data_IF_700047554684
#
_entry.id   IF_700047554684
#
_cell.length_a   1.000
_cell.length_b   1.000
_cell.length_c   1.000
_cell.angle_alpha   90.00
_cell.angle_beta   90.00
_cell.angle_gamma   90.00
#
_symmetry.space_group_name_H-M   'P 1'
#
loop_
_entity.id
_entity.type
_entity.pdbx_description
1 polymer ?
#
# COMPACT_ATOMS: atom_id res chain seq x y z
N UNK A 1 -58.52 24.28 -11.17
CA UNK A 1 -57.46 23.93 -10.15
C UNK A 1 -56.52 22.88 -11.37
N UNK A 2 -55.22 23.58 -11.46
CA UNK A 2 -54.39 23.35 -12.45
C UNK A 2 -53.59 21.93 -12.33
N UNK A 3 -53.97 20.88 -13.50
CA UNK A 3 -53.21 19.54 -12.99
C UNK A 3 -52.04 19.85 -13.66
N UNK A 4 -51.40 20.91 -14.31
CA UNK A 4 -50.12 20.95 -14.99
C UNK A 4 -48.97 21.26 -14.39
N UNK A 5 -49.26 21.64 -12.68
CA UNK A 5 -48.23 21.92 -12.01
C UNK A 5 -47.69 20.72 -11.30
N UNK A 6 -48.24 19.48 -11.34
CA UNK A 6 -47.32 18.17 -10.42
C UNK A 6 -47.26 17.47 -11.48
N UNK A 7 -47.22 17.31 -12.28
CA UNK A 7 -46.48 16.67 -13.59
C UNK A 7 -45.10 17.43 -13.64
N UNK A 8 -44.67 18.71 -13.42
CA UNK A 8 -43.71 19.28 -13.61
C UNK A 8 -42.47 18.84 -12.24
N UNK A 9 -43.48 18.98 -11.15
CA UNK A 9 -42.78 18.84 -9.63
C UNK A 9 -42.24 17.42 -9.36
N UNK A 10 -43.12 16.71 -10.20
CA UNK A 10 -42.51 14.95 -10.01
C UNK A 10 -41.75 14.32 -11.04
N UNK A 11 -41.55 15.45 -12.18
CA UNK A 11 -40.18 15.23 -13.44
C UNK A 11 -39.45 15.47 -12.50
N UNK A 12 -39.02 17.12 -12.43
CA UNK A 12 -37.89 17.39 -11.55
C UNK A 12 -37.34 16.65 -10.69
N UNK A 13 -38.53 16.05 -9.70
CA UNK A 13 -38.08 15.02 -8.53
C UNK A 13 -37.16 13.86 -9.58
N UNK A 14 -37.61 13.22 -10.46
CA UNK A 14 -37.26 11.82 -10.65
C UNK A 14 -35.73 12.29 -11.36
N UNK A 15 -35.67 13.35 -12.45
CA UNK A 15 -34.67 13.67 -12.73
C UNK A 15 -33.57 13.93 -11.81
N UNK A 16 -33.79 14.80 -10.41
CA UNK A 16 -33.18 15.18 -9.94
C UNK A 16 -32.22 13.91 -8.83
N UNK A 17 -33.51 12.77 -8.78
CA UNK A 17 -33.47 11.67 -7.99
C UNK A 17 -32.29 10.58 -9.14
N UNK A 18 -32.44 10.65 -10.17
CA UNK A 18 -31.46 9.70 -11.02
C UNK A 18 -30.48 10.49 -10.93
N UNK A 19 -30.05 11.47 -11.16
CA UNK A 19 -28.64 12.23 -11.07
C UNK A 19 -28.13 12.06 -10.13
N UNK A 20 -28.31 12.17 -8.72
CA UNK A 20 -27.79 12.17 -7.35
C UNK A 20 -27.35 10.43 -7.08
N UNK A 21 -28.59 9.62 -7.21
CA UNK A 21 -28.30 8.35 -7.45
C UNK A 21 -27.16 7.59 -7.85
N UNK A 22 -26.95 8.40 -9.22
CA UNK A 22 -25.84 7.89 -10.26
C UNK A 22 -24.59 8.20 -9.73
N UNK A 23 -24.40 9.06 -9.20
CA UNK A 23 -23.03 9.50 -8.66
C UNK A 23 -22.26 8.43 -7.86
N UNK A 24 -21.08 7.94 -8.18
CA UNK A 24 -20.40 7.49 -7.56
C UNK A 24 -20.28 7.66 -5.91
N UNK A 25 -20.51 8.94 -5.57
CA UNK A 25 -20.07 9.30 -4.63
C UNK A 25 -21.57 9.25 -3.45
N UNK A 26 -22.53 8.87 -3.86
CA UNK A 26 -24.00 8.22 -3.53
C UNK A 26 -23.44 6.95 -3.08
N UNK A 27 -23.22 6.20 -4.14
CA UNK A 27 -23.00 4.86 -3.34
C UNK A 27 -22.07 4.70 -2.45
N UNK A 28 -20.58 5.51 -2.51
CA UNK A 28 -19.78 5.46 -1.31
C UNK A 28 -20.58 6.54 -0.11
N UNK A 29 -21.83 7.15 -0.02
CA UNK A 29 -21.91 7.67 0.87
C UNK A 29 -23.46 6.67 1.34
N UNK A 30 -23.98 6.02 0.69
CA UNK A 30 -24.83 4.82 1.23
C UNK A 30 -24.36 4.09 1.99
N UNK A 31 -22.86 3.50 1.50
CA UNK A 31 -22.03 2.52 2.04
C UNK A 31 -21.28 2.52 3.33
N UNK A 32 -21.07 3.75 3.46
CA UNK A 32 -20.79 4.84 4.99
C UNK A 32 -21.76 4.87 6.17
N UNK A 33 -23.50 4.38 5.50
CA UNK A 33 -24.68 4.16 6.84
C UNK A 33 -24.78 2.45 7.08
N UNK A 34 -24.22 1.45 6.41
CA UNK A 34 -25.11 0.36 6.34
C UNK A 34 -23.87 -0.05 7.91
N UNK A 35 -24.98 -0.77 8.51
CA UNK A 35 -24.32 -1.50 9.28
C UNK A 35 -23.36 -2.75 8.83
N UNK A 36 -22.39 -2.81 8.89
CA UNK A 36 -21.24 -4.00 8.76
C UNK A 36 -21.57 -4.96 9.16
N UNK A 37 -21.90 -5.88 8.47
CA UNK A 37 -22.08 -7.59 9.32
C UNK A 37 -20.67 -8.16 9.84
N UNK A 38 -20.96 -8.90 10.99
CA UNK A 38 -19.43 -9.51 11.76
C UNK A 38 -18.33 -9.85 10.51
N UNK A 39 -18.85 -10.36 9.26
CA UNK A 39 -18.29 -11.10 8.29
C UNK A 39 -17.39 -9.81 7.37
N UNK A 40 -17.95 -8.96 7.31
CA UNK A 40 -17.27 -7.58 7.31
C UNK A 40 -16.01 -6.99 7.49
N UNK A 41 -16.13 -7.09 8.97
CA UNK A 41 -15.19 -7.16 9.87
C UNK A 41 -14.06 -7.83 10.08
N UNK A 42 -14.98 -8.97 10.00
CA UNK A 42 -13.45 -9.69 9.86
C UNK A 42 -13.02 -9.92 8.57
N UNK A 43 -13.40 -10.27 7.46
CA UNK A 43 -12.89 -9.62 5.76
C UNK A 43 -11.99 -8.49 6.19
N UNK A 44 -12.43 -7.26 6.53
CA UNK A 44 -11.23 -6.17 6.42
C UNK A 44 -10.26 -6.33 7.57
N UNK A 45 -10.28 -7.06 8.40
CA UNK A 45 -9.22 -7.95 9.17
C UNK A 45 -8.17 -8.34 8.66
N UNK A 46 -8.60 -9.28 7.91
CA UNK A 46 -7.78 -10.07 7.33
C UNK A 46 -7.32 -9.69 6.25
N UNK A 47 -7.67 -8.72 5.33
CA UNK A 47 -7.18 -7.80 4.50
C UNK A 47 -5.64 -6.92 5.29
N UNK A 48 -6.40 -6.54 6.48
CA UNK A 48 -5.43 -5.64 7.05
C UNK A 48 -4.01 -6.37 7.54
N UNK A 49 -4.56 -8.00 8.00
CA UNK A 49 -3.46 -8.75 7.89
C UNK A 49 -2.51 -8.86 6.51
N UNK A 50 -2.98 -8.99 5.72
CA UNK A 50 -2.40 -9.60 4.92
C UNK A 50 -1.31 -8.21 4.16
N UNK A 51 -1.86 -6.53 4.23
CA UNK A 51 -1.15 -5.76 4.49
C UNK A 51 0.14 -5.85 5.33
N UNK A 52 -0.51 -6.26 6.41
CA UNK A 52 0.63 -6.01 7.97
C UNK A 52 1.64 -7.31 6.91
N UNK A 53 1.67 -7.90 6.40
CA UNK A 53 2.58 -8.86 6.25
C UNK A 53 3.38 -8.62 5.24
N UNK A 54 2.74 -7.81 4.04
CA UNK A 54 3.71 -7.35 3.12
C UNK A 54 4.06 -6.60 3.25
N UNK A 55 4.37 -5.35 4.56
CA UNK A 55 4.78 -3.77 5.45
C UNK A 55 6.58 -4.46 5.91
N UNK A 56 5.84 -6.53 6.11
CA UNK A 56 7.12 -6.52 7.15
C UNK A 56 8.29 -6.93 5.56
N UNK A 57 7.94 -7.24 4.79
CA UNK A 57 8.67 -7.66 3.79
C UNK A 57 9.28 -6.39 3.21
N UNK A 58 10.68 -6.27 3.33
CA UNK A 58 11.69 -5.28 2.70
C UNK A 58 10.90 -5.01 0.75
N UNK A 59 10.56 -4.14 0.47
CA UNK A 59 10.19 -3.67 -0.96
C UNK A 59 8.84 -4.08 -1.24
N UNK A 60 8.08 -4.89 -0.48
CA UNK A 60 6.52 -5.23 -1.06
C UNK A 60 5.84 -3.77 -0.31
N UNK A 61 4.73 -3.34 -0.19
CA UNK A 61 4.25 -2.39 0.01
C UNK A 61 2.97 -3.09 0.55
N UNK A 62 2.02 -3.09 1.73
CA UNK A 62 0.80 -2.88 2.55
C UNK A 62 0.02 -1.86 1.40
N UNK A 63 0.14 -1.27 0.88
CA UNK A 63 -0.66 -0.64 -0.08
C UNK A 63 -0.51 -0.98 -1.57
N UNK A 64 0.05 -2.25 -1.95
CA UNK A 64 0.11 -3.06 -2.89
C UNK A 64 -0.98 -3.83 -2.47
N UNK A 65 -1.11 -4.55 -1.63
CA UNK A 65 -2.36 -5.75 -0.68
C UNK A 65 -3.63 -4.52 -0.51
N UNK A 66 -3.66 -3.73 -0.31
CA UNK A 66 -4.41 -2.51 -0.14
C UNK A 66 -5.21 -2.08 -1.55
N UNK A 67 -4.78 -2.09 -2.59
CA UNK A 67 -5.14 -1.74 -4.09
C UNK A 67 -5.66 -2.93 -4.73
N UNK A 68 -4.89 -4.35 -4.49
CA UNK A 68 -5.49 -5.93 -4.68
C UNK A 68 -7.30 -5.97 -4.34
N UNK A 69 -6.72 -5.67 -3.02
CA UNK A 69 -7.78 -5.97 -1.98
C UNK A 69 -9.26 -5.17 -2.55
N UNK A 70 -9.12 -4.45 -3.18
CA UNK A 70 -10.08 -3.03 -3.23
C UNK A 70 -10.24 -2.22 -1.91
N UNK A 71 -9.61 -1.81 -1.48
CA UNK A 71 -9.63 -1.23 -0.46
C UNK A 71 -8.95 0.38 -0.18
N UNK A 72 -7.92 0.40 -1.65
CA UNK A 72 -6.95 1.41 -1.74
C UNK A 72 -8.02 2.57 -1.19
N UNK A 73 -8.71 3.02 -2.27
CA UNK A 73 -9.58 4.39 -2.58
C UNK A 73 -9.83 4.58 -1.32
N UNK A 74 -10.87 3.50 -0.80
CA UNK A 74 -11.40 3.94 0.93
C UNK A 74 -10.63 4.01 1.83
N UNK A 75 -9.39 3.52 1.95
CA UNK A 75 -8.13 4.03 2.14
C UNK A 75 -7.40 4.96 2.37
N UNK A 76 -7.42 5.39 1.35
CA UNK A 76 -7.13 6.51 1.15
C UNK A 76 -7.85 7.75 1.19
N UNK A 77 -8.88 7.51 1.42
CA UNK A 77 -10.23 9.10 1.77
C UNK A 77 -9.95 8.73 3.25
N UNK A 78 -10.75 7.45 3.87
CA UNK A 78 -9.91 7.46 5.34
C UNK A 78 -8.61 8.04 6.09
N UNK A 79 -8.06 7.84 5.78
CA UNK A 79 -7.23 8.86 6.23
C UNK A 79 -6.74 10.43 5.56
N UNK A 80 -6.82 10.91 4.78
CA UNK A 80 -7.66 11.93 4.43
C UNK A 80 -8.63 12.96 5.39
N UNK A 81 -9.44 12.02 5.74
CA UNK A 81 -10.71 12.49 6.58
C UNK A 81 -9.91 12.46 8.04
N UNK A 82 -8.34 12.13 8.58
CA UNK A 82 -7.84 12.77 9.69
C UNK A 82 -7.36 14.38 9.38
N UNK A 83 -8.36 15.40 9.49
CA UNK A 83 -8.42 16.60 9.35
C UNK A 83 -8.19 17.16 10.37
N UNK A 84 -8.25 18.54 10.12
CA UNK A 84 -7.90 19.92 11.18
C UNK A 84 -9.66 19.34 11.69
N UNK A 85 -10.63 19.02 11.32
CA UNK A 85 -12.06 18.68 11.91
C UNK A 85 -12.07 17.03 12.74
N UNK A 86 -11.42 16.45 12.31
CA UNK A 86 -10.91 15.39 12.82
C UNK A 86 -10.28 16.02 14.23
N UNK A 87 -9.66 16.46 14.46
CA UNK A 87 -8.74 16.84 15.48
C UNK A 87 -9.65 17.90 16.54
N UNK A 88 -10.31 18.71 16.12
CA UNK A 88 -11.47 19.43 16.55
C UNK A 88 -12.29 18.53 17.24
N UNK A 89 -12.95 17.62 16.33
CA UNK A 89 -13.96 17.06 17.68
C UNK A 89 -13.31 15.87 18.43
N UNK A 90 -11.80 15.51 18.13
CA UNK A 90 -11.22 15.23 19.07
C UNK A 90 -11.18 15.88 20.22
N UNK A 91 -10.94 17.39 20.44
CA UNK A 91 -10.63 18.05 21.72
C UNK A 91 -11.69 18.40 22.12
N UNK A 92 -12.85 18.41 21.41
CA UNK A 92 -14.00 18.23 22.07
C UNK A 92 -14.65 17.50 22.66
N UNK A 93 -14.45 16.67 22.47
CA UNK A 93 -14.80 15.64 23.43
C UNK A 93 -16.18 14.30 22.44
N UNK A 94 -15.92 15.20 20.84
CA UNK A 94 -17.34 14.78 20.49
C UNK A 94 -16.88 13.00 19.69
N UNK A 95 -16.46 12.15 20.38
CA UNK A 95 -16.05 11.10 20.11
C UNK A 95 -16.71 10.27 18.93
N UNK A 96 -18.14 10.16 19.10
CA UNK A 96 -18.94 9.09 18.22
C UNK A 96 -19.35 10.01 16.66
N UNK A 97 -18.73 11.32 16.57
CA UNK A 97 -19.12 12.17 15.31
C UNK A 97 -17.45 12.27 15.00
N UNK A 98 -16.42 12.39 16.02
CA UNK A 98 -15.03 12.01 15.43
C UNK A 98 -14.50 10.45 14.74
N UNK A 99 -15.62 9.29 15.36
CA UNK A 99 -15.36 7.81 14.87
C UNK A 99 -16.05 7.85 13.52
N UNK A 100 -17.05 8.56 13.13
CA UNK A 100 -17.86 8.72 11.92
C UNK A 100 -16.97 9.33 10.90
N UNK A 101 -16.38 10.22 11.06
CA UNK A 101 -15.43 11.59 10.46
C UNK A 101 -14.37 10.71 9.84
N UNK A 102 -13.80 10.01 10.48
CA UNK A 102 -12.49 9.11 10.16
C UNK A 102 -12.58 7.47 9.58
N UNK A 103 -13.73 7.85 9.10
CA UNK A 103 -14.74 6.23 9.12
C UNK A 103 -13.81 5.07 9.40
N UNK A 104 -14.18 5.09 11.20
CA UNK A 104 -13.35 4.11 12.10
C UNK A 104 -14.01 3.08 12.18
N UNK A 105 -14.75 2.82 11.42
CA UNK A 105 -15.72 1.66 10.99
C UNK A 105 -14.68 0.62 10.43
N UNK A 106 -14.33 1.17 9.15
CA UNK A 106 -13.45 0.40 8.61
C UNK A 106 -11.62 0.78 8.69
N UNK A 107 -11.64 1.58 9.12
CA UNK A 107 -10.27 2.03 9.61
C UNK A 107 -8.97 1.09 10.90
N UNK A 108 -10.35 0.31 11.92
CA UNK A 108 -10.37 -0.06 13.19
C UNK A 108 -10.13 -1.02 12.57
N UNK A 109 -10.55 -2.05 12.07
CA UNK A 109 -10.42 -3.53 12.00
C UNK A 109 -9.08 -3.70 10.85
N UNK A 110 -9.13 -2.87 10.15
CA UNK A 110 -7.74 -3.09 8.75
C UNK A 110 -6.52 -2.46 9.69
N UNK A 111 -6.52 -1.60 10.54
CA UNK A 111 -5.20 -1.35 11.41
C UNK A 111 -5.33 -2.30 12.58
N UNK A 112 -6.27 -3.07 13.38
CA UNK A 112 -5.86 -4.43 13.86
C UNK A 112 -5.27 -5.42 13.49
N UNK A 113 -5.73 -5.94 11.53
CA UNK A 113 -5.57 -6.74 10.85
C UNK A 113 -3.71 -6.96 10.54
N UNK A 114 -3.38 -5.27 10.46
CA UNK A 114 -2.25 -4.56 10.29
C UNK A 114 -0.96 -4.92 11.33
N UNK A 115 -1.63 -4.50 12.71
CA UNK A 115 -0.92 -4.50 14.11
C UNK A 115 -1.00 -6.34 14.29
N UNK A 116 -2.07 -7.43 14.17
CA UNK A 116 -1.80 -8.73 14.58
C UNK A 116 -1.05 -9.28 13.60
N UNK A 117 -0.64 -8.81 12.27
CA UNK A 117 0.30 -9.51 11.43
C UNK A 117 1.95 -8.97 11.59
N UNK A 118 1.91 -7.77 11.77
CA UNK A 118 3.39 -7.61 12.55
C UNK A 118 4.06 -7.80 13.32
N UNK A 119 2.85 -8.14 14.92
CA UNK A 119 3.12 -9.08 16.19
C UNK A 119 3.18 -10.44 15.85
N UNK A 120 2.40 -11.13 15.11
CA UNK A 120 2.94 -12.56 14.76
C UNK A 120 3.35 -12.87 13.75
N UNK A 121 3.21 -12.23 12.52
CA UNK A 121 3.97 -12.80 11.51
C UNK A 121 5.82 -12.43 10.87
N UNK A 122 5.92 -11.20 12.27
CA UNK A 122 7.68 -10.49 11.67
C UNK A 122 8.50 -11.33 11.76
N UNK A 123 8.02 -12.76 12.75
CA UNK A 123 9.60 -13.59 13.17
C UNK A 123 9.29 -14.60 12.34
N UNK A 124 8.30 -15.11 11.49
CA UNK A 124 8.01 -15.48 10.36
C UNK A 124 8.61 -15.29 9.01
N UNK A 125 8.41 -13.54 8.73
CA UNK A 125 9.06 -13.60 7.62
C UNK A 125 10.46 -13.17 7.81
N UNK A 126 10.52 -12.87 8.62
CA UNK A 126 12.35 -12.84 9.25
C UNK A 126 12.86 -13.68 8.74
N UNK A 127 12.56 -15.16 9.34
CA UNK A 127 12.50 -16.48 9.28
C UNK A 127 12.91 -16.98 7.75
N UNK A 128 11.59 -16.84 7.31
CA UNK A 128 12.09 -17.08 5.60
C UNK A 128 12.91 -16.24 5.09
N UNK A 129 12.83 -14.92 5.38
CA UNK A 129 13.70 -14.01 4.32
C UNK A 129 15.40 -14.04 4.67
N UNK A 130 15.52 -15.21 5.88
CA UNK A 130 16.72 -15.52 6.02
C UNK A 130 17.53 -16.98 5.74
N UNK A 131 16.35 -17.44 5.89
CA UNK A 131 16.69 -19.15 5.63
C UNK A 131 16.27 -19.88 3.98
N UNK A 132 15.10 -19.12 3.94
CA UNK A 132 14.65 -19.37 2.37
C UNK A 132 14.43 -18.51 1.55
N UNK A 133 15.54 -17.34 1.49
CA UNK A 133 15.50 -16.13 0.58
C UNK A 133 14.45 -16.28 -1.14
N UNK A 134 15.54 -17.08 -1.40
CA UNK A 134 14.60 -17.21 -3.28
C UNK A 134 13.00 -17.75 -3.14
N UNK A 135 12.95 -18.71 -1.82
CA UNK A 135 11.50 -19.27 -2.05
C UNK A 135 10.42 -17.97 -1.61
N UNK A 136 10.83 -17.08 -1.04
CA UNK A 136 10.13 -15.97 -0.24
C UNK A 136 9.73 -14.53 -1.39
N UNK A 137 11.12 -14.40 -2.06
CA UNK A 137 10.90 -13.36 -2.73
C UNK A 137 10.12 -14.17 -3.90
N UNK A 138 10.50 -15.37 -4.65
CA UNK A 138 9.80 -15.74 -5.62
C UNK A 138 7.59 -15.73 -5.61
N UNK A 139 7.47 -16.31 -4.42
CA UNK A 139 6.28 -15.92 -3.84
C UNK A 139 5.72 -14.58 -4.21
N UNK A 140 6.43 -13.59 -4.01
CA UNK A 140 6.12 -12.08 -3.75
C UNK A 140 6.00 -12.01 -5.30
N UNK A 141 7.18 -11.69 -6.12
CA UNK A 141 7.28 -11.61 -7.49
C UNK A 141 5.74 -12.31 -8.41
N UNK A 142 5.68 -13.55 -8.45
CA UNK A 142 4.28 -13.99 -8.68
C UNK A 142 2.70 -13.36 -8.41
N UNK A 143 3.27 -13.03 -6.73
CA UNK A 143 2.03 -11.86 -6.70
C UNK A 143 1.82 -10.78 -7.03
N UNK A 144 3.09 -9.91 -6.88
CA UNK A 144 3.03 -8.46 -7.57
C UNK A 144 2.74 -8.78 -9.35
N UNK A 145 3.03 -9.82 -9.79
CA UNK A 145 2.71 -9.90 -11.52
C UNK A 145 1.81 -9.88 -11.38
N UNK A 146 0.63 -10.82 -11.01
CA UNK A 146 -1.00 -11.22 -11.26
C UNK A 146 -1.84 -9.74 -10.56
N UNK A 147 -1.17 -8.77 -9.24
CA UNK A 147 -1.57 -7.85 -9.07
C UNK A 147 -1.49 -6.47 -9.66
N UNK A 148 -0.59 -6.56 -10.72
CA UNK A 148 -0.21 -5.59 -11.74
C UNK A 148 -1.40 -5.64 -12.72
N UNK A 149 -1.47 -7.13 -13.17
CA UNK A 149 -2.48 -7.25 -13.86
C UNK A 149 -3.85 -6.97 -13.83
N UNK A 150 -4.34 -7.67 -12.64
CA UNK A 150 -5.52 -7.02 -11.78
C UNK A 150 -5.72 -5.50 -11.86
N UNK A 151 -4.74 -4.34 -11.43
CA UNK A 151 -4.78 -3.33 -11.39
C UNK A 151 -4.84 -2.83 -13.03
N UNK A 152 -4.68 -3.54 -14.01
CA UNK A 152 -4.50 -3.25 -15.39
C UNK A 152 -5.84 -3.14 -15.90
N UNK A 153 -7.13 -4.12 -15.57
CA UNK A 153 -8.11 -3.85 -15.63
C UNK A 153 -9.18 -3.26 -14.98
N UNK A 154 -8.44 -2.40 -14.48
CA UNK A 154 -9.51 -1.21 -13.68
C UNK A 154 -9.24 0.21 -14.47
N UNK A 155 -7.86 0.08 -15.47
CA UNK A 155 -8.18 1.47 -16.56
C UNK A 155 -8.78 0.84 -17.60
N UNK A 156 -9.83 1.69 -17.22
CA UNK A 156 -11.17 2.29 -18.62
C UNK A 156 -10.83 1.87 -20.08
N UNK A 157 -9.48 3.05 -20.28
CA UNK A 157 -9.07 3.04 -21.53
C UNK A 157 -7.53 3.46 -21.59
N UNK A 158 -6.98 2.86 -22.16
CA UNK A 158 -5.39 2.60 -22.23
C UNK A 158 -4.97 3.72 -23.59
N UNK A 159 -5.44 4.83 -23.19
CA UNK A 159 -4.49 6.44 -23.99
C UNK A 159 -2.93 6.56 -24.36
N UNK A 160 -2.30 7.46 -25.02
CA UNK A 160 -1.28 7.58 -25.01
C UNK A 160 -0.45 8.04 -23.70
N UNK A 161 -1.58 8.75 -23.17
CA UNK A 161 -1.20 9.59 -21.67
C UNK A 161 -1.18 8.53 -20.53
N UNK A 162 -1.94 7.09 -20.22
CA UNK A 162 -1.72 5.87 -19.62
C UNK A 162 -0.74 5.40 -20.03
N UNK A 163 -0.28 5.48 -21.41
CA UNK A 163 1.04 4.69 -20.92
C UNK A 163 2.22 5.34 -20.59
N UNK A 164 2.33 6.55 -21.08
CA UNK A 164 3.10 7.40 -20.64
C UNK A 164 3.54 7.45 -18.74
N UNK A 165 2.32 7.84 -18.62
CA UNK A 165 2.37 7.26 -16.86
C UNK A 165 2.62 5.97 -16.61
N UNK A 166 1.96 4.64 -17.05
CA UNK A 166 2.64 3.84 -16.72
C UNK A 166 4.36 3.29 -16.68
N UNK A 167 4.69 4.19 -17.94
CA UNK A 167 6.33 3.89 -18.45
C UNK A 167 6.69 4.59 -17.30
N UNK A 168 6.66 5.88 -17.03
CA UNK A 168 7.16 6.77 -16.00
C UNK A 168 7.37 6.52 -15.06
N UNK A 169 5.99 5.76 -14.42
CA UNK A 169 5.61 5.18 -12.95
C UNK A 169 6.85 4.17 -12.78
N UNK A 170 7.23 2.91 -13.89
CA UNK A 170 8.13 2.25 -13.77
C UNK A 170 9.30 2.07 -13.70
N UNK A 171 9.77 3.28 -15.05
CA UNK A 171 10.92 3.60 -14.50
C UNK A 171 11.63 4.17 -13.42
N UNK A 172 10.65 5.44 -13.01
CA UNK A 172 10.90 6.00 -11.41
C UNK A 172 11.31 4.96 -10.43
N UNK A 173 10.13 3.68 -10.12
CA UNK A 173 10.01 2.59 -9.06
C UNK A 173 11.10 1.94 -9.38
N UNK A 174 11.69 1.63 -10.67
CA UNK A 174 13.21 0.44 -11.35
C UNK A 174 14.64 1.34 -10.50
N UNK A 175 14.23 3.00 -11.29
CA UNK A 175 15.39 4.01 -10.75
C UNK A 175 15.51 3.90 -9.08
N UNK A 176 14.52 3.70 -8.26
CA UNK A 176 14.50 4.00 -6.97
C UNK A 176 15.35 2.87 -6.37
N UNK A 177 15.08 1.23 -6.90
CA UNK A 177 15.66 0.33 -6.80
C UNK A 177 16.80 -0.37 -7.18
N UNK A 178 17.37 0.75 -8.26
CA UNK A 178 18.48 0.65 -7.95
C UNK A 178 19.75 2.08 -7.51
N UNK A 179 18.96 2.42 -6.60
CA UNK A 179 19.85 3.98 -6.13
C UNK A 179 20.59 3.54 -5.05
N UNK A 180 21.54 3.80 -5.31
CA UNK A 180 22.42 3.56 -4.09
C UNK A 180 22.08 4.47 -2.47
N UNK A 181 22.27 3.96 -1.38
CA UNK A 181 21.73 4.77 0.02
C UNK A 181 23.29 6.26 -0.17
N UNK A 182 22.24 7.35 0.04
CA UNK A 182 22.76 8.59 -0.16
C UNK A 182 23.07 9.21 1.76
N UNK A 183 24.22 9.60 1.89
CA UNK A 183 25.02 10.01 3.35
C UNK A 183 23.62 11.88 3.28
N UNK A 184 23.28 11.79 4.43
CA UNK A 184 22.47 12.67 4.41
C UNK A 184 22.53 13.53 6.01
N UNK A 185 21.90 14.61 6.12
CA UNK A 185 22.36 15.58 7.18
C UNK A 185 21.52 14.99 8.37
N UNK A 186 21.58 14.65 9.79
CA UNK A 186 20.83 14.73 10.93
C UNK A 186 20.28 15.79 11.29
N UNK A 187 19.97 16.49 10.90
CA UNK A 187 19.06 18.23 11.22
C UNK A 187 17.85 17.46 11.12
N UNK A 188 16.86 18.35 11.71
CA UNK A 188 15.29 18.32 12.62
C UNK A 188 14.50 18.48 10.85
N UNK A 189 14.90 19.24 10.31
CA UNK A 189 13.98 19.65 8.92
C UNK A 189 13.96 18.44 8.27
N UNK A 190 15.31 17.58 7.85
CA UNK A 190 15.59 16.49 7.62
C UNK A 190 15.58 15.27 8.06
N UNK A 191 15.20 15.34 9.17
CA UNK A 191 14.56 14.06 9.49
C UNK A 191 12.81 14.03 9.59
N UNK A 192 12.54 15.53 9.86
CA UNK A 192 10.67 15.48 9.18
C UNK A 192 10.49 15.31 7.68
N UNK A 193 11.37 15.76 7.16
CA UNK A 193 11.18 15.59 5.83
C UNK A 193 10.86 13.77 5.47
N UNK A 194 12.20 13.44 5.82
CA UNK A 194 12.68 11.73 5.63
C UNK A 194 11.27 11.03 5.90
N UNK A 195 10.24 11.26 7.28
CA UNK A 195 9.50 10.84 7.87
C UNK A 195 8.35 10.61 6.72
N UNK A 196 8.19 12.18 6.17
CA UNK A 196 6.92 12.55 5.00
C UNK A 196 6.85 11.83 3.93
N UNK A 197 8.63 11.59 3.28
CA UNK A 197 9.00 10.91 2.01
C UNK A 197 8.36 9.60 2.36
N UNK A 198 8.80 8.99 3.67
CA UNK A 198 8.92 7.94 3.69
C UNK A 198 7.65 6.80 4.15
N UNK A 199 6.55 8.03 4.14
CA UNK A 199 5.79 7.04 4.43
C UNK A 199 4.34 7.42 3.21
N UNK A 200 4.87 9.15 2.45
CA UNK A 200 4.50 8.54 1.12
C UNK A 200 4.78 7.71 0.37
N UNK A 201 5.68 6.78 0.47
CA UNK A 201 6.33 5.93 -0.38
C UNK A 201 5.52 4.48 -0.01
N UNK A 202 5.29 4.37 1.26
CA UNK A 202 4.63 3.68 1.62
C UNK A 202 3.24 3.38 1.27
N UNK A 203 2.11 4.06 0.87
CA UNK A 203 1.12 4.36 0.43
C UNK A 203 1.02 4.07 -1.31
N UNK A 204 2.53 4.13 -1.49
CA UNK A 204 2.34 3.90 -3.56
C UNK A 204 3.01 2.52 -3.06
N UNK A 205 1.36 1.93 -4.56
CA UNK A 205 1.88 0.34 -4.44
C UNK A 205 3.81 0.14 -5.29
N UNK A 206 4.17 -1.18 -4.31
CA UNK A 206 5.56 -1.66 -5.04
C UNK A 206 6.86 -0.92 -4.48
N UNK A 207 6.68 0.12 -3.35
CA UNK A 207 7.55 0.85 -2.91
C UNK A 207 7.46 0.79 -1.03
N UNK A 208 8.55 0.34 -0.46
CA UNK A 208 8.57 0.57 0.85
C UNK A 208 8.93 1.48 1.65
N UNK A 209 8.31 2.25 2.51
CA UNK A 209 8.93 3.90 3.22
C UNK A 209 10.41 3.11 3.70
N UNK A 210 10.35 1.82 4.70
CA UNK A 210 11.54 1.40 5.10
C UNK A 210 12.86 1.34 4.09
N UNK A 211 12.78 1.09 3.15
CA UNK A 211 13.38 0.91 2.15
C UNK A 211 14.34 2.45 1.15
N UNK A 212 13.32 3.21 1.48
CA UNK A 212 13.18 4.77 1.07
C UNK A 212 14.25 5.19 2.22
N UNK A 213 13.49 4.77 4.12
CA UNK A 213 14.62 5.56 5.21
C UNK A 213 16.15 5.25 4.55
N UNK A 214 16.02 4.39 4.20
CA UNK A 214 17.30 3.41 4.00
C UNK A 214 18.15 3.86 2.94
N UNK A 215 17.34 4.40 1.52
CA UNK A 215 18.38 5.06 0.38
C UNK A 215 18.33 6.44 1.25
N UNK A 216 17.73 7.31 2.31
CA UNK A 216 17.93 8.17 2.66
C UNK A 216 19.10 8.07 3.80
N UNK A 217 19.76 7.49 3.88
CA UNK A 217 20.69 6.89 5.04
C UNK A 217 19.87 7.30 6.07
N UNK A 218 18.62 7.34 6.40
CA UNK A 218 18.18 7.58 8.03
C UNK A 218 17.51 6.47 8.64
N UNK A 219 17.22 5.15 8.02
CA UNK A 219 16.38 4.13 8.41
C UNK A 219 17.40 3.41 10.17
N UNK A 220 18.68 3.42 10.14
CA UNK A 220 19.36 3.37 11.72
C UNK A 220 20.01 4.11 12.28
N UNK A 221 19.71 5.38 12.06
CA UNK A 221 19.31 6.66 12.78
C UNK A 221 17.90 6.70 13.65
N UNK A 222 17.09 6.62 13.02
CA UNK A 222 15.41 6.89 13.62
C UNK A 222 15.28 5.06 14.08
N UNK A 223 16.09 4.21 13.82
CA UNK A 223 15.82 2.54 14.70
C UNK A 223 16.77 2.85 15.82
N UNK A 224 17.84 3.77 15.99
CA UNK A 224 18.58 4.07 16.92
C UNK A 224 18.02 4.68 17.92
N UNK A 225 17.30 6.05 16.81
CA UNK A 225 16.40 6.73 18.69
C UNK A 225 14.86 5.68 19.14
N UNK A 226 14.46 5.39 18.31
CA UNK A 226 13.79 3.91 18.95
C UNK A 226 14.09 3.62 19.82
N UNK A 227 15.86 2.65 19.68
CA UNK A 227 15.95 2.00 20.79
C UNK A 227 16.57 3.16 22.16
N UNK A 228 17.04 3.91 21.43
CA UNK A 228 17.67 4.97 22.99
C UNK A 228 16.60 5.70 23.54
N UNK A 229 15.34 5.19 23.17
CA UNK A 229 14.01 6.70 23.41
C UNK A 229 14.34 7.46 22.71
N UNK A 230 14.77 8.26 22.33
CA UNK A 230 15.39 9.77 21.57
C UNK A 230 13.74 10.37 21.72
N UNK A 231 13.04 10.73 22.04
CA UNK A 231 11.84 11.17 21.58
C UNK A 231 11.90 12.31 21.16
N UNK A 232 12.52 13.21 21.31
CA UNK A 232 12.90 14.51 19.86
C UNK A 232 12.53 14.67 19.12
N UNK A 233 13.63 13.17 18.35
CA UNK A 233 13.64 12.32 17.19
C UNK A 233 12.84 11.58 16.75
N UNK A 234 12.05 10.85 17.71
CA UNK A 234 10.63 10.20 17.48
C UNK A 234 9.51 11.27 16.82
N UNK A 235 9.79 12.19 17.64
CA UNK A 235 8.47 13.02 17.56
C UNK A 235 8.77 14.04 16.42
N UNK A 236 9.56 14.46 16.14
CA UNK A 236 9.92 14.82 14.82
C UNK A 236 9.67 14.70 13.35
N UNK A 237 10.19 12.92 13.53
CA UNK A 237 10.00 12.06 12.40
C UNK A 237 8.41 11.90 12.29
N UNK A 238 7.75 11.56 13.29
CA UNK A 238 6.11 11.36 13.28
C UNK A 238 5.47 12.40 13.19
N UNK A 239 5.70 13.89 13.13
CA UNK A 239 5.22 15.26 12.91
C UNK A 239 5.32 15.01 10.98
N UNK A 240 6.63 14.64 10.73
CA UNK A 240 6.90 14.51 9.26
C UNK A 240 6.14 13.74 8.37
N UNK A 241 6.14 12.19 9.38
CA UNK A 241 4.86 11.51 8.60
C UNK A 241 3.16 11.31 8.42
N UNK A 242 2.97 12.21 9.50
CA UNK A 242 1.66 12.46 10.08
C UNK A 242 1.47 13.68 8.54
N UNK A 243 2.18 14.64 8.51
CA UNK A 243 2.73 15.94 7.70
C UNK A 243 2.48 15.23 6.20
N UNK A 244 3.16 14.16 5.82
CA UNK A 244 3.51 13.45 4.83
C UNK A 244 1.82 12.54 4.14
N UNK A 245 1.47 11.87 5.22
CA UNK A 245 0.61 10.86 4.91
C UNK A 245 -0.90 11.66 4.81
N UNK A 246 -0.98 13.08 5.33
CA UNK A 246 -2.15 13.91 5.08
C UNK A 246 -2.26 14.59 3.92
N UNK A 247 -0.84 14.94 3.59
CA UNK A 247 -0.58 16.28 2.93
C UNK A 247 -0.82 15.23 1.11
N UNK A 248 -0.08 13.64 1.27
CA UNK A 248 -0.12 12.70 0.13
C UNK A 248 -1.44 12.39 -0.43
N UNK A 249 -2.32 11.79 0.68
CA UNK A 249 -3.63 11.31 0.94
C UNK A 249 -4.38 11.98 -0.10
N UNK A 250 -4.73 13.71 0.23
CA UNK A 250 -5.26 14.52 -0.18
C UNK A 250 -4.83 14.96 -2.12
N UNK A 251 -3.75 14.76 -1.96
CA UNK A 251 -3.04 14.73 -3.79
C UNK A 251 -3.45 13.33 -4.41
N UNK A 252 -3.67 12.11 -3.98
CA UNK A 252 -3.80 10.86 -4.53
C UNK A 252 -5.25 10.74 -4.51
N UNK A 253 -5.85 11.46 -3.45
CA UNK A 253 -7.49 11.30 -3.27
C UNK A 253 -7.93 12.24 -4.77
N UNK A 254 -7.54 13.45 -4.72
CA UNK A 254 -7.50 14.21 -5.87
C UNK A 254 -7.30 14.00 -7.57
N UNK A 255 -6.14 12.74 -7.31
CA UNK A 255 -5.72 12.49 -8.38
C UNK A 255 -6.60 11.19 -9.37
N UNK A 256 -6.79 10.62 -8.22
CA UNK A 256 -8.01 9.51 -8.35
C UNK A 256 -9.29 10.23 -8.89
N UNK A 257 -9.93 10.57 -8.42
CA UNK A 257 -10.74 11.16 -8.80
C UNK A 257 -10.70 12.15 -10.33
N UNK A 258 -10.05 12.86 -10.06
CA UNK A 258 -9.80 13.67 -11.70
C UNK A 258 -9.07 12.86 -12.81
N UNK A 259 -7.96 12.00 -12.59
CA UNK A 259 -7.06 11.56 -13.62
C UNK A 259 -7.21 10.18 -13.11
N UNK A 260 -8.30 9.31 -13.67
CA UNK A 260 -8.36 7.87 -12.68
C UNK A 260 -7.71 7.14 -13.50
N UNK A 261 -7.30 7.55 -14.39
CA UNK A 261 -7.26 5.96 -15.24
C UNK A 261 -5.57 5.99 -15.33
N UNK A 262 -5.30 7.72 -15.79
CA UNK A 262 -3.55 8.12 -15.94
C UNK A 262 -2.65 7.48 -13.88
N UNK A 263 -3.76 7.86 -13.30
CA UNK A 263 -2.83 7.28 -11.89
C UNK A 263 -3.11 5.91 -11.27
N UNK A 264 -3.94 5.37 -11.81
CA UNK A 264 -4.05 4.20 -11.74
C UNK A 264 -2.85 3.54 -12.90
N UNK A 265 -2.65 4.05 -13.68
CA UNK A 265 -1.34 3.53 -14.68
C UNK A 265 -0.28 3.91 -14.17
N UNK A 266 0.11 4.99 -13.73
CA UNK A 266 1.19 5.41 -12.42
C UNK A 266 1.83 3.88 -11.28
N UNK A 267 0.28 4.05 -10.73
CA UNK A 267 0.27 3.21 -9.61
C UNK A 267 0.88 1.59 -9.87
N UNK A 268 0.21 0.86 -11.62
CA UNK A 268 0.51 -0.14 -12.03
C UNK A 268 2.33 0.16 -12.38
N UNK A 269 2.48 1.03 -12.96
CA UNK A 269 3.87 1.03 -13.24
C UNK A 269 5.14 1.05 -11.98
N UNK A 270 4.25 1.69 -10.76
CA UNK A 270 5.35 1.52 -9.38
C UNK A 270 5.86 -0.01 -9.56
N UNK A 271 4.20 -0.79 -9.55
CA UNK A 271 4.52 -2.30 -9.18
C UNK A 271 5.06 -2.99 -9.98
N UNK A 272 5.07 -2.51 -11.69
CA UNK A 272 6.06 -3.45 -12.69
C UNK A 272 7.68 -3.21 -12.56
N UNK A 273 7.54 -1.44 -12.05
CA UNK A 273 9.22 -1.45 -11.48
C UNK A 273 9.98 -1.66 -10.44
N UNK A 274 9.36 -2.05 -9.30
CA UNK A 274 9.18 -2.81 -8.22
C UNK A 274 9.70 -4.29 -8.12
N UNK A 275 9.22 -5.06 -9.51
CA UNK A 275 9.96 -6.57 -9.95
C UNK A 275 11.32 -6.53 -9.34
N UNK A 276 12.00 -5.37 -9.93
CA UNK A 276 13.65 -5.30 -9.97
C UNK A 276 13.80 -5.59 -8.36
N UNK A 277 13.00 -5.33 -7.45
CA UNK A 277 13.70 -5.26 -6.06
C UNK A 277 13.02 -6.92 -5.26
N UNK A 278 11.89 -7.19 -5.70
CA UNK A 278 12.26 -8.82 -5.42
C UNK A 278 12.78 -9.95 -6.00
N UNK A 279 12.87 -9.68 -6.96
CA UNK A 279 13.97 -10.75 -7.98
C UNK A 279 14.65 -11.31 -6.79
N UNK A 280 14.51 -13.19 -7.45
CA UNK A 280 14.45 -13.73 -6.38
C UNK A 280 16.49 -14.17 -5.99
N UNK A 281 16.90 -13.53 -7.33
CA UNK A 281 18.57 -14.07 -7.36
C UNK A 281 18.92 -12.98 -7.20
N UNK A 282 19.98 -13.01 -6.10
CA UNK A 282 20.75 -11.41 -5.74
C UNK A 282 21.81 -11.77 -5.10
N UNK A 283 23.21 -11.19 -6.02
CA UNK A 283 24.39 -11.18 -4.82
C UNK A 283 24.11 -9.56 -4.42
N UNK A 284 25.01 -9.83 -2.99
CA UNK A 284 25.26 -9.06 -2.06
C UNK A 284 26.57 -7.88 -2.14
N UNK A 285 26.63 -6.99 -2.64
CA UNK A 285 27.93 -6.54 -2.59
C UNK A 285 28.05 -5.71 -1.67
N UNK A 286 27.24 -4.90 -0.75
CA UNK A 286 27.55 -4.55 0.49
C UNK A 286 26.85 -4.85 1.20
N UNK A 287 27.08 -4.53 2.70
CA UNK A 287 26.48 -5.26 3.89
C UNK A 287 26.32 -3.41 4.74
N UNK A 288 25.44 -3.68 6.14
CA UNK A 288 25.31 -3.31 7.00
C UNK A 288 25.45 -3.80 8.40
N UNK A 289 25.41 -2.99 9.38
CA UNK A 289 25.03 -3.85 10.48
C UNK A 289 23.70 -3.20 11.06
N UNK A 290 22.80 -3.84 11.60
CA UNK A 290 21.42 -3.05 12.19
C UNK A 290 22.00 -2.99 13.44
N UNK A 291 20.72 -2.59 14.56
CA UNK A 291 20.55 -2.04 15.38
C UNK A 291 21.03 -3.64 16.17
N UNK A 292 21.21 -5.00 15.80
CA UNK A 292 21.53 -5.92 16.58
C UNK A 292 22.62 -6.36 16.32
N UNK A 293 23.04 -5.69 15.57
CA UNK A 293 24.58 -6.01 15.22
C UNK A 293 24.80 -7.34 13.93
N UNK A 294 23.29 -7.27 13.79
CA UNK A 294 23.41 -8.34 12.06
C UNK A 294 23.60 -8.01 10.96
N UNK A 295 24.62 -8.42 10.25
CA UNK A 295 24.65 -8.10 9.00
C UNK A 295 23.48 -7.82 8.22
N UNK A 296 23.22 -6.74 7.28
CA UNK A 296 22.00 -6.73 6.48
C UNK A 296 22.54 -6.23 5.28
N UNK A 297 22.02 -6.67 3.56
CA UNK A 297 22.25 -6.68 2.57
C UNK A 297 22.18 -4.71 2.17
N UNK A 298 22.54 -4.15 1.81
CA UNK A 298 22.56 -2.87 1.79
C UNK A 298 22.51 -2.59 0.36
N UNK A 299 23.59 -3.12 -0.26
CA UNK A 299 23.51 -2.89 -2.10
C UNK A 299 23.72 -4.65 -2.68
N UNK A 300 23.01 -4.86 -3.61
CA UNK A 300 22.01 -5.70 -3.88
C UNK A 300 22.55 -5.56 -5.53
N UNK A 301 22.88 -7.06 -6.47
CA UNK A 301 23.04 -6.92 -7.69
C UNK A 301 21.72 -8.21 -8.40
N UNK A 302 20.85 -7.99 -9.07
CA UNK A 302 20.62 -8.74 -9.34
C UNK A 302 21.27 -9.90 -10.20
N UNK A 303 21.37 -11.59 -10.37
CA UNK A 303 21.90 -12.08 -11.34
C UNK A 303 20.60 -12.94 -11.80
N UNK A 304 21.44 -13.85 -12.45
CA UNK A 304 21.26 -14.58 -13.71
C UNK A 304 20.87 -15.96 -12.70
N UNK A 305 19.70 -17.01 -11.99
CA UNK A 305 20.18 -18.49 -11.64
C UNK A 305 21.55 -19.26 -11.28
N UNK A 306 21.68 -19.08 -12.85
CA UNK A 306 23.02 -19.85 -12.99
C UNK A 306 23.76 -19.26 -12.67
N UNK A 307 24.18 -17.57 -13.01
CA UNK A 307 25.24 -16.42 -12.27
C UNK A 307 25.34 -17.18 -11.16
N UNK A 308 24.05 -17.10 -9.89
CA UNK A 308 23.96 -16.85 -8.68
C UNK A 308 24.90 -18.35 -8.10
N UNK A 309 24.23 -19.50 -8.72
CA UNK A 309 25.15 -21.03 -8.79
C UNK A 309 26.77 -20.39 -8.77
N UNK A 310 27.38 -20.01 -9.53
CA UNK A 310 28.75 -20.01 -9.71
C UNK A 310 29.44 -19.11 -8.50
N UNK A 311 28.24 -17.59 -8.18
CA UNK A 311 29.06 -16.84 -7.18
C UNK A 311 28.98 -17.35 -5.70
N UNK A 312 27.78 -17.87 -6.05
CA UNK A 312 27.51 -18.45 -3.95
C UNK A 312 27.74 -19.86 -3.54
N UNK A 313 27.92 -20.71 -4.83
CA UNK A 313 28.04 -21.93 -4.86
C UNK A 313 26.93 -22.62 -3.94
N UNK A 314 26.14 -21.98 -3.93
CA UNK A 314 24.36 -22.51 -3.57
C UNK A 314 23.44 -22.87 -4.85
N UNK A 315 22.88 -23.68 -4.54
CA UNK A 315 22.06 -24.57 -5.72
C UNK A 315 21.00 -23.30 -5.90
N UNK A 316 20.76 -22.91 -7.26
CA UNK A 316 19.79 -21.91 -7.79
C UNK A 316 17.88 -22.05 -7.17
N UNK A 317 17.88 -23.46 -6.94
CA UNK A 317 16.23 -23.58 -6.24
C UNK A 317 15.13 -23.30 -7.49
N UNK A 318 15.72 -23.21 -9.26
CA UNK A 318 14.91 -22.57 -10.01
C UNK A 318 13.47 -23.63 -9.90
N UNK A 319 13.26 -24.79 -10.10
CA UNK A 319 12.10 -25.24 -10.04
C UNK A 319 11.19 -24.80 -8.88
N UNK A 320 11.54 -24.57 -7.61
CA UNK A 320 11.34 -24.31 -6.31
C UNK A 320 10.40 -22.86 -6.70
N UNK A 321 11.49 -21.93 -7.35
CA UNK A 321 11.22 -20.72 -7.72
C UNK A 321 10.04 -20.50 -8.32
N UNK A 322 10.62 -20.96 -9.89
CA UNK A 322 9.13 -21.38 -10.30
C UNK A 322 7.55 -21.44 -10.02
N UNK A 323 8.08 -22.66 -9.04
CA UNK A 323 6.39 -23.13 -8.43
C UNK A 323 5.96 -22.09 -7.59
N UNK A 324 6.63 -21.75 -6.90
CA UNK A 324 6.23 -20.33 -5.93
C UNK A 324 5.73 -19.48 -6.54
N UNK A 325 6.51 -19.18 -7.61
CA UNK A 325 6.08 -17.80 -7.85
C UNK A 325 4.30 -18.03 -9.06
N UNK A 326 4.50 -19.51 -9.26
CA UNK A 326 2.98 -19.82 -9.74
C UNK A 326 2.17 -19.72 -8.37
N UNK A 327 2.41 -20.20 -7.28
CA UNK A 327 1.29 -20.24 -6.29
C UNK A 327 1.04 -18.38 -5.57
N UNK A 328 1.93 -17.83 -5.63
CA UNK A 328 2.08 -16.01 -5.40
C UNK A 328 1.03 -15.28 -6.30
N UNK A 329 0.78 -15.59 -7.89
CA UNK A 329 0.21 -15.54 -8.91
C UNK A 329 -1.11 -15.86 -8.57
N UNK A 330 -1.07 -17.43 -8.57
CA UNK A 330 -2.93 -17.83 -8.28
C UNK A 330 -3.30 -17.50 -6.76
N UNK A 331 -2.76 -17.42 -5.70
CA UNK A 331 -3.34 -17.00 -4.46
C UNK A 331 -3.97 -15.49 -4.78
N UNK A 332 -3.14 -14.53 -5.77
CA UNK A 332 -4.21 -13.27 -5.99
C UNK A 332 -5.38 -13.93 -6.67
N UNK A 333 -5.85 -14.47 -7.49
CA UNK A 333 -6.59 -15.07 -8.57
C UNK A 333 -7.69 -16.15 -7.76
N UNK A 334 -6.90 -16.44 -6.47
CA UNK A 334 -7.89 -17.28 -5.86
C UNK A 334 -8.49 -16.44 -4.54
N UNK A 335 -7.75 -14.95 -4.16
CA UNK A 335 -7.99 -14.15 -3.38
C UNK A 335 -9.58 -13.31 -4.25
N UNK A 336 -9.03 -13.25 -5.30
CA UNK A 336 -10.57 -11.96 -6.14
C UNK A 336 -11.28 -13.21 -5.95
N UNK A 337 -11.10 -14.20 -6.64
CA UNK A 337 -12.62 -15.07 -6.46
C UNK A 337 -13.23 -15.52 -5.46
N UNK A 338 -12.84 -15.53 -4.23
CA UNK A 338 -13.40 -15.37 -3.60
C UNK A 338 -13.98 -14.46 -2.69
N UNK A 339 -13.62 -13.36 -3.34
CA UNK A 339 -14.30 -11.67 -3.09
C UNK A 339 -15.48 -11.84 -3.72
N UNK A 340 -15.22 -11.86 -5.32
CA UNK A 340 -16.80 -12.45 -5.75
C UNK A 340 -17.52 -13.11 -5.86
N UNK A 341 -17.18 -14.49 -4.97
CA UNK A 341 -18.51 -15.36 -4.37
C UNK A 341 -19.09 -14.37 -3.44
N UNK A 342 -17.90 -14.20 -2.38
CA UNK A 342 -18.91 -13.68 -1.04
C UNK A 342 -19.72 -12.50 -1.12
N UNK A 343 -19.61 -11.40 -2.56
CA UNK A 343 -20.62 -10.40 -2.73
C UNK A 343 -21.72 -10.90 -3.28
N UNK A 344 -21.40 -11.81 -4.10
CA UNK A 344 -22.78 -12.54 -4.90
C UNK A 344 -23.27 -13.37 -3.91
N UNK A 345 -23.55 -13.54 -2.79
CA UNK A 345 -23.84 -14.14 -1.94
C UNK A 345 -24.56 -13.09 -1.13
N UNK A 346 -24.14 -12.25 -0.75
CA UNK A 346 -24.65 -10.73 -0.46
C UNK A 346 -25.97 -10.25 -1.08
N UNK A 347 -25.56 -10.72 -2.20
CA UNK A 347 -26.83 -9.65 -3.09
C UNK A 347 -28.35 -10.76 -3.72
N UNK A 348 -28.08 -11.74 -3.06
CA UNK A 348 -29.58 -12.67 -2.82
C UNK A 348 -29.98 -13.03 -1.51
#
# INVERSE_FOLDING_TARGET
FDAGNLSHALFVRSVCWRSVCDSRNFRIFVAKFRIMKFSQYLLLTLKGCAMGMADVVPGVSGGTIAFISGIYEELIESIKSVDATALRLLGTLRLKEFWRHINGRFLLPVLLGIAIAIFSLARLMTYLLTYHPIAIWSFFFGLIIASALLVARQIGRWDWRSLLAFVAGAAAAWWITVATPAETPNDWWFVMLSGAIAICAMILPGISGAFILLLLGKYQYIMQAVGDLNIPVIVIFVVGAAAGIISFSHLLSWLLKHWHDVTVAVLMGFMVGSLNKVWPWKETAETYLDSHGVAQPLVQHNVAPGTFEQLTGQPSQLVQAVLLCVVGFLAIYGIELLARIIVKKEEK
#
